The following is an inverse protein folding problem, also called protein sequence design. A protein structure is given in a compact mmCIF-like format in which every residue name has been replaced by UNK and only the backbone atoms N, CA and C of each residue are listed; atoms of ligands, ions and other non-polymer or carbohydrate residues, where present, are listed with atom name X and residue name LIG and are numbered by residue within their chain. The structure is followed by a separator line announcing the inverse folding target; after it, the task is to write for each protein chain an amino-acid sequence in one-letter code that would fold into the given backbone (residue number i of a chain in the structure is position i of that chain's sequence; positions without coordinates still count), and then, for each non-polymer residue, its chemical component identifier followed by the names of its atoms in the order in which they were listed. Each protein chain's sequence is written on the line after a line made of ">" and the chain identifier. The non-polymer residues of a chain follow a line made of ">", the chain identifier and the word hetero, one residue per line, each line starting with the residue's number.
data_IF_934389276383
#
_entry.id   IF_934389276383
#
_cell.length_a   1.000
_cell.length_b   1.000
_cell.length_c   1.000
_cell.angle_alpha   90.00
_cell.angle_beta   90.00
_cell.angle_gamma   90.00
#
_symmetry.space_group_name_H-M   'P 1'
#
loop_
_entity.id
_entity.type
_entity.pdbx_description
1 polymer ?
#
# COMPACT_ATOMS: atom_id res chain seq x y z
N UNK A 1 -28.07 8.48 -5.02
CA UNK A 1 -26.94 8.71 -4.36
C UNK A 1 -27.39 7.18 -3.97
N UNK A 2 -26.12 6.43 -4.71
CA UNK A 2 -26.26 4.87 -4.22
C UNK A 2 -25.45 4.69 -3.10
N UNK A 3 -26.23 3.85 -1.64
CA UNK A 3 -25.61 3.35 -1.02
C UNK A 3 -24.95 2.79 -1.16
N UNK A 4 -23.28 2.92 -1.02
CA UNK A 4 -22.10 1.95 -1.18
C UNK A 4 -22.56 0.66 0.11
N UNK A 5 -22.77 -0.66 -0.33
CA UNK A 5 -22.94 -1.38 0.48
C UNK A 5 -21.55 -1.80 0.99
N UNK A 6 -21.40 -1.35 1.96
CA UNK A 6 -20.69 -2.34 2.40
C UNK A 6 -20.28 -3.88 2.89
N UNK A 7 -19.65 -4.85 2.40
CA UNK A 7 -19.68 -6.02 2.35
C UNK A 7 -19.64 -6.69 3.81
N UNK A 8 -20.19 -7.53 4.31
CA UNK A 8 -20.38 -8.42 5.28
C UNK A 8 -20.03 -8.03 6.86
N UNK A 9 -20.60 -8.55 7.54
CA UNK A 9 -20.48 -8.66 9.25
C UNK A 9 -19.10 -8.64 9.85
N UNK A 10 -18.08 -9.62 9.13
CA UNK A 10 -16.77 -10.28 9.20
C UNK A 10 -15.37 -9.30 9.44
N UNK A 11 -15.91 -8.01 8.88
CA UNK A 11 -15.02 -7.25 9.04
C UNK A 11 -15.22 -6.23 9.97
N UNK A 12 -15.85 -6.48 11.24
CA UNK A 12 -16.06 -5.85 12.44
C UNK A 12 -14.81 -6.32 13.17
N UNK A 13 -14.11 -5.33 13.56
CA UNK A 13 -13.12 -5.25 14.57
C UNK A 13 -11.58 -5.65 13.53
N UNK A 14 -11.20 -5.18 12.71
CA UNK A 14 -10.11 -5.25 11.85
C UNK A 14 -9.32 -4.17 11.96
N UNK A 15 -8.22 -4.07 12.40
CA UNK A 15 -7.49 -3.39 12.26
C UNK A 15 -6.67 -2.99 10.85
N UNK A 16 -6.86 -1.82 10.50
CA UNK A 16 -6.46 -0.80 8.67
C UNK A 16 -5.71 0.07 9.10
N UNK A 17 -5.03 -0.35 8.23
CA UNK A 17 -3.58 0.94 7.76
C UNK A 17 -3.78 1.09 6.54
N UNK A 18 -4.00 2.57 6.36
CA UNK A 18 -4.35 3.84 5.35
C UNK A 18 -3.15 4.00 4.90
N UNK A 19 -3.11 3.73 3.59
CA UNK A 19 -1.72 4.80 3.17
C UNK A 19 -2.11 5.74 1.91
N UNK A 20 -2.10 7.11 2.46
CA UNK A 20 -2.03 7.93 1.45
C UNK A 20 -0.59 7.80 0.52
N UNK A 21 -0.74 7.26 -0.80
CA UNK A 21 0.49 7.26 -1.20
C UNK A 21 1.08 8.69 -2.47
N UNK A 22 0.06 9.41 -2.52
CA UNK A 22 0.61 10.65 -2.85
C UNK A 22 1.64 11.68 -2.20
N UNK A 23 2.51 11.43 -2.50
CA UNK A 23 3.79 12.45 -1.52
C UNK A 23 3.06 14.07 -1.27
N UNK A 24 2.71 14.42 -2.53
CA UNK A 24 2.27 15.99 -2.15
C UNK A 24 0.97 15.94 -0.83
N UNK A 25 1.23 16.81 -0.38
CA UNK A 25 0.93 17.11 1.05
C UNK A 25 -0.78 17.63 1.20
N UNK A 26 -1.32 18.38 0.00
CA UNK A 26 -1.68 18.49 -0.59
C UNK A 26 -3.15 17.87 -1.71
N UNK A 27 -3.48 16.77 -1.45
CA UNK A 27 -3.76 16.12 -3.06
C UNK A 27 -5.32 15.61 -2.41
N UNK A 28 -6.18 15.06 -3.88
CA UNK A 28 -7.14 14.05 -3.95
C UNK A 28 -7.03 12.89 -3.05
N UNK A 29 -5.78 12.05 -3.19
CA UNK A 29 -5.61 10.78 -2.47
C UNK A 29 -5.52 11.33 -1.00
N UNK A 30 -4.66 12.25 -0.46
CA UNK A 30 -4.83 12.89 1.19
C UNK A 30 -6.28 12.97 1.81
N UNK A 31 -7.18 13.46 1.00
CA UNK A 31 -8.49 14.03 1.30
C UNK A 31 -9.51 12.82 1.13
N UNK A 32 -9.39 12.08 0.21
CA UNK A 32 -9.76 10.37 0.17
C UNK A 32 -9.56 9.38 0.81
N UNK A 33 -8.03 9.40 1.63
CA UNK A 33 -7.58 8.76 2.89
C UNK A 33 -8.26 9.33 4.26
N UNK A 34 -8.21 10.35 4.05
CA UNK A 34 -8.77 10.39 5.58
C UNK A 34 -10.27 10.81 5.71
N UNK A 35 -11.29 10.95 4.68
CA UNK A 35 -12.27 10.18 4.58
C UNK A 35 -12.34 9.10 4.83
N UNK A 36 -11.74 8.43 4.20
CA UNK A 36 -12.21 6.77 3.98
C UNK A 36 -11.94 6.34 5.53
N UNK A 37 -10.45 7.03 6.50
CA UNK A 37 -10.34 6.89 7.72
C UNK A 37 -10.97 7.15 8.79
N UNK A 38 -12.16 8.52 8.67
CA UNK A 38 -13.09 8.90 9.53
C UNK A 38 -14.34 7.77 9.20
N UNK A 39 -14.75 7.25 8.47
CA UNK A 39 -15.66 6.43 8.20
C UNK A 39 -15.02 5.12 8.64
N UNK A 40 -13.94 4.74 8.63
CA UNK A 40 -13.60 3.36 8.96
C UNK A 40 -13.56 3.43 10.67
N UNK A 41 -13.46 4.28 11.17
CA UNK A 41 -12.81 4.68 12.62
C UNK A 41 -14.09 4.33 13.15
N UNK A 42 -15.73 4.38 12.53
CA UNK A 42 -16.70 4.31 13.12
C UNK A 42 -16.79 2.68 13.59
N UNK A 43 -16.17 1.70 12.96
CA UNK A 43 -16.28 0.20 13.37
C UNK A 43 -14.56 -0.44 13.51
N UNK A 44 -13.32 0.29 13.29
CA UNK A 44 -12.62 -0.11 12.99
C UNK A 44 -11.04 0.73 14.06
N UNK A 45 -10.40 -0.44 14.13
CA UNK A 45 -9.03 0.75 14.61
C UNK A 45 -8.49 0.80 13.78
N UNK A 46 -7.92 1.97 13.28
CA UNK A 46 -7.42 3.24 11.46
C UNK A 46 -5.99 3.62 12.24
N UNK A 47 -5.30 3.33 11.66
CA UNK A 47 -3.59 4.14 11.64
C UNK A 47 -3.96 4.81 9.93
N UNK A 48 -3.17 5.65 10.03
CA UNK A 48 -3.30 6.68 8.81
C UNK A 48 -1.73 6.96 8.16
N UNK A 49 -1.13 6.79 7.36
CA UNK A 49 0.31 6.51 6.90
C UNK A 49 0.57 7.80 5.50
N UNK A 50 1.16 9.17 5.89
CA UNK A 50 0.96 10.00 4.64
C UNK A 50 2.68 9.56 3.86
N UNK A 51 2.70 9.41 2.62
CA UNK A 51 3.74 8.74 1.86
C UNK A 51 4.88 10.05 2.18
N UNK A 52 4.42 10.95 1.62
CA UNK A 52 5.13 12.65 1.59
C UNK A 52 5.60 12.78 2.77
N UNK A 53 5.24 12.71 4.15
CA UNK A 53 5.33 12.68 5.49
C UNK A 53 7.09 11.63 6.05
N UNK A 54 6.67 10.58 5.12
CA UNK A 54 8.33 9.77 5.63
C UNK A 54 9.69 10.00 4.95
N UNK A 55 10.96 10.02 5.97
CA UNK A 55 11.85 10.18 5.80
C UNK A 55 12.96 9.36 4.97
N UNK A 56 13.04 9.08 3.99
CA UNK A 56 13.79 7.52 3.63
C UNK A 56 14.41 7.70 2.72
N UNK A 57 15.40 6.82 2.17
CA UNK A 57 15.97 7.01 0.76
C UNK A 57 15.15 6.01 -0.11
N UNK A 58 14.31 6.38 -0.73
CA UNK A 58 13.96 5.24 -1.49
C UNK A 58 14.62 4.46 -2.60
N UNK A 59 15.69 4.67 -2.91
CA UNK A 59 16.50 4.09 -3.59
C UNK A 59 17.60 2.85 -3.31
N UNK A 60 18.18 2.06 -3.79
CA UNK A 60 18.33 0.66 -3.74
C UNK A 60 19.79 0.18 -4.35
N UNK A 61 20.83 1.37 -4.34
CA UNK A 61 22.08 1.53 -5.35
C UNK A 61 22.68 0.38 -5.17
N UNK A 62 22.69 -0.60 -4.63
CA UNK A 62 23.54 -1.95 -4.86
C UNK A 62 22.88 -2.92 -4.68
N UNK A 63 21.03 -2.91 -5.31
CA UNK A 63 20.21 -3.85 -5.28
C UNK A 63 19.71 -4.36 -4.00
N UNK A 64 19.98 -5.82 -3.57
CA UNK A 64 20.02 -6.17 -2.56
C UNK A 64 21.25 -7.33 -2.41
N UNK A 65 22.39 -6.84 -3.28
CA UNK A 65 23.52 -7.39 -2.65
C UNK A 65 24.28 -7.13 -1.57
N UNK A 66 24.07 -6.21 -0.96
CA UNK A 66 24.19 -5.31 0.19
C UNK A 66 22.99 -5.34 1.63
N UNK A 67 23.26 -5.26 2.67
CA UNK A 67 22.61 -5.22 3.75
C UNK A 67 22.49 -3.23 3.84
N UNK A 68 21.41 -2.46 2.90
CA UNK A 68 20.80 -1.36 3.58
C UNK A 68 20.01 -0.82 4.72
N UNK A 69 20.78 -0.46 5.92
CA UNK A 69 19.90 -0.28 7.10
C UNK A 69 18.53 0.25 7.10
N UNK A 70 17.64 -0.04 7.95
CA UNK A 70 16.12 0.64 7.67
C UNK A 70 16.28 1.98 8.57
N UNK A 71 15.83 3.03 7.59
CA UNK A 71 15.38 4.55 8.44
C UNK A 71 14.46 3.96 9.39
N UNK A 72 14.11 4.93 10.53
CA UNK A 72 13.17 4.64 11.83
C UNK A 72 11.87 4.62 10.98
N UNK A 73 11.39 5.56 10.09
CA UNK A 73 10.25 5.83 9.38
C UNK A 73 9.97 4.02 8.60
N UNK A 74 10.57 3.63 7.94
CA UNK A 74 10.63 2.06 7.48
C UNK A 74 10.28 1.25 8.31
N UNK A 75 11.27 0.87 9.57
CA UNK A 75 10.71 0.63 11.00
C UNK A 75 9.69 0.90 11.21
N UNK A 76 8.94 1.65 11.51
CA UNK A 76 7.52 1.81 11.89
C UNK A 76 6.62 1.76 10.96
N UNK A 77 6.71 1.90 9.58
CA UNK A 77 6.19 1.53 8.38
C UNK A 77 5.90 -0.44 8.50
N UNK A 78 7.09 -1.06 8.85
CA UNK A 78 6.86 -2.23 8.91
C UNK A 78 6.28 -2.73 10.43
N UNK A 79 5.95 -2.00 11.15
CA UNK A 79 5.03 -2.44 12.38
C UNK A 79 4.13 -1.68 12.62
N UNK A 80 3.34 -0.78 11.60
CA UNK A 80 2.16 -0.27 10.85
C UNK A 80 1.56 -1.53 10.70
N UNK A 81 2.23 -2.17 9.05
CA UNK A 81 1.95 -3.33 8.29
C UNK A 81 1.90 -4.79 9.35
N UNK A 82 2.50 -4.90 10.01
CA UNK A 82 2.21 -5.80 10.93
C UNK A 82 1.32 -6.11 11.67
N UNK A 83 0.75 -4.93 12.28
CA UNK A 83 -0.20 -5.03 13.05
C UNK A 83 -1.48 -4.85 12.47
N UNK A 84 -1.59 -4.16 11.14
CA UNK A 84 -2.68 -4.63 10.33
C UNK A 84 -3.24 -5.50 9.43
N UNK A 85 -4.59 -5.70 9.71
CA UNK A 85 -5.25 -7.17 9.03
C UNK A 85 -6.36 -6.79 8.07
N UNK A 86 -6.00 -5.38 7.72
CA UNK A 86 -6.56 -4.77 6.10
C UNK A 86 -5.52 -3.55 6.06
N UNK A 87 -5.50 -3.35 4.69
CA UNK A 87 -4.41 -2.18 4.04
C UNK A 87 -5.33 -1.77 3.15
N UNK A 88 -5.35 -0.44 3.01
CA UNK A 88 -5.86 0.39 2.06
C UNK A 88 -4.94 1.48 1.52
N UNK A 89 -4.49 1.21 0.23
CA UNK A 89 -3.60 2.15 -0.67
C UNK A 89 -4.47 2.98 -1.04
N UNK A 90 -3.75 4.38 -0.96
CA UNK A 90 -5.13 5.35 -2.02
C UNK A 90 -3.77 6.17 -3.11
N UNK A 91 -3.96 6.08 -4.19
CA UNK A 91 -2.61 6.37 -5.06
C UNK A 91 -2.99 6.95 -6.49
N UNK A 92 -2.17 7.94 -6.35
CA UNK A 92 -2.61 8.47 -7.86
C UNK A 92 -1.86 7.74 -9.30
N UNK A 93 -2.28 7.36 -10.49
CA UNK A 93 -1.22 7.11 -11.55
C UNK A 93 -0.54 8.03 -12.12
N UNK A 94 0.69 7.86 -12.13
CA UNK A 94 1.56 8.75 -12.49
C UNK A 94 2.45 7.64 -13.47
N UNK A 95 2.42 8.53 -14.88
CA UNK A 95 2.95 7.53 -15.81
C UNK A 95 2.94 6.32 -16.19
N UNK A 96 1.56 5.66 -15.68
CA UNK A 96 0.91 4.61 -16.05
C UNK A 96 1.57 3.73 -15.14
N UNK A 97 1.88 4.05 -13.94
CA UNK A 97 2.67 3.08 -12.24
C UNK A 97 2.16 3.82 -10.79
N UNK A 98 2.26 3.89 -10.29
CA UNK A 98 2.70 3.96 -8.62
C UNK A 98 3.15 5.02 -8.61
N UNK A 99 3.47 5.96 -7.41
CA UNK A 99 4.55 6.86 -7.45
C UNK A 99 5.82 6.03 -7.09
N UNK A 100 7.06 6.96 -7.25
CA UNK A 100 8.09 6.30 -7.74
C UNK A 100 8.74 6.22 -5.50
N UNK A 101 8.00 7.05 -4.95
CA UNK A 101 8.34 7.19 -3.60
C UNK A 101 7.28 6.03 -2.92
N UNK A 102 6.57 5.40 -3.12
CA UNK A 102 5.36 4.93 -3.09
C UNK A 102 6.28 2.95 -3.88
N UNK A 103 6.91 3.04 -4.64
CA UNK A 103 8.17 1.86 -5.10
C UNK A 103 9.11 1.76 -4.40
N UNK A 104 9.78 2.85 -3.91
CA UNK A 104 10.56 2.73 -2.75
C UNK A 104 10.62 2.35 -1.45
N UNK A 105 9.50 2.62 -1.25
CA UNK A 105 8.47 2.33 0.23
C UNK A 105 8.81 0.19 0.15
N UNK A 106 8.03 -0.02 -0.68
CA UNK A 106 7.92 -1.61 -0.97
C UNK A 106 9.51 -2.06 -1.02
N UNK A 107 10.13 -1.65 -1.69
CA UNK A 107 11.53 -2.16 -2.32
C UNK A 107 12.16 -2.13 -0.83
N UNK A 108 12.06 -0.98 -0.31
CA UNK A 108 12.98 -1.12 0.92
C UNK A 108 12.14 -1.55 2.28
N UNK A 109 11.30 -1.71 2.31
CA UNK A 109 10.43 -2.31 3.27
C UNK A 109 10.34 -3.60 3.55
N UNK A 110 9.98 -4.25 2.42
CA UNK A 110 8.92 -5.70 2.18
C UNK A 110 10.34 -6.35 1.94
N UNK A 111 11.22 -6.95 2.41
CA UNK A 111 13.12 -7.08 2.53
C UNK A 111 12.36 -8.89 3.24
N UNK A 112 13.23 -10.04 2.27
CA UNK A 112 13.45 -10.88 2.75
C UNK A 112 13.56 -10.87 4.19
N UNK A 113 12.98 -12.20 4.77
CA UNK A 113 12.88 -12.40 6.15
C UNK A 113 11.69 -11.41 6.84
N UNK A 114 11.12 -10.22 6.36
CA UNK A 114 9.85 -9.50 6.80
C UNK A 114 8.69 -10.22 5.58
N UNK A 115 9.09 -9.82 4.58
CA UNK A 115 7.34 -10.07 4.01
C UNK A 115 7.57 -11.38 3.88
N UNK A 116 8.43 -11.97 3.03
CA UNK A 116 8.87 -13.04 2.44
C UNK A 116 10.26 -14.14 3.11
N UNK A 117 10.13 -15.37 2.36
CA UNK A 117 11.49 -16.19 2.72
C UNK A 117 11.99 -17.20 1.47
N UNK A 118 13.06 -17.70 0.96
CA UNK A 118 13.22 -18.16 -0.17
C UNK A 118 13.47 -19.43 0.95
N UNK A 119 13.00 -20.63 0.23
CA UNK A 119 13.32 -22.36 1.07
C UNK A 119 13.50 -22.74 0.57
N UNK A 120 14.74 -23.50 0.87
CA UNK A 120 15.55 -24.15 -0.11
C UNK A 120 14.55 -25.10 -1.21
N UNK A 121 15.02 -25.47 -2.11
CA UNK A 121 14.35 -26.13 -3.42
C UNK A 121 12.71 -26.07 -3.71
N UNK A 122 12.54 -24.90 -3.02
CA UNK A 122 11.56 -24.39 -3.51
C UNK A 122 11.57 -22.97 -5.06
N UNK A 123 10.72 -23.02 -5.66
CA UNK A 123 11.18 -21.82 -6.46
C UNK A 123 10.00 -20.31 -6.19
N UNK A 124 9.00 -20.61 -5.62
CA UNK A 124 8.12 -19.89 -4.87
C UNK A 124 8.74 -19.66 -3.81
N UNK A 125 8.93 -17.89 -3.34
CA UNK A 125 9.07 -17.69 -1.70
C UNK A 125 7.46 -18.21 -0.99
N UNK A 126 7.75 -18.42 0.69
CA UNK A 126 7.02 -18.52 1.66
C UNK A 126 6.89 -17.01 1.70
N UNK A 127 5.25 -16.86 1.67
CA UNK A 127 4.86 -15.20 2.23
C UNK A 127 4.68 -15.02 4.27
N UNK A 128 5.73 -14.20 4.31
CA UNK A 128 5.32 -14.15 6.05
C UNK A 128 4.41 -13.36 6.42
N UNK A 129 3.76 -12.43 5.24
CA UNK A 129 2.24 -11.80 6.01
C UNK A 129 0.96 -12.20 5.43
N UNK A 130 0.64 -13.47 5.98
CA UNK A 130 -0.36 -13.67 5.18
C UNK A 130 -1.67 -13.52 6.02
N UNK A 131 -3.05 -13.58 5.31
CA UNK A 131 -4.65 -13.52 5.77
C UNK A 131 -4.81 -11.67 6.03
N UNK A 132 -4.03 -10.97 5.50
CA UNK A 132 -4.58 -9.61 5.14
C UNK A 132 -5.28 -9.55 3.71
N UNK A 133 -6.43 -8.45 4.34
CA UNK A 133 -6.88 -8.17 2.93
C UNK A 133 -6.37 -6.85 2.29
N UNK A 134 -6.13 -6.42 1.40
CA UNK A 134 -5.74 -4.87 0.59
C UNK A 134 -7.34 -4.52 -0.11
N UNK A 135 -7.16 -2.96 -0.40
CA UNK A 135 -8.49 -2.32 -0.95
C UNK A 135 -7.25 -1.27 -1.90
N UNK A 136 -7.79 -1.07 -3.23
CA UNK A 136 -6.70 0.15 -3.95
C UNK A 136 -7.34 0.88 -4.33
N UNK A 137 -7.64 2.39 -4.01
CA UNK A 137 -8.34 3.46 -4.53
C UNK A 137 -7.53 4.24 -5.13
N UNK A 138 -7.85 4.20 -6.51
CA UNK A 138 -6.96 4.68 -7.54
C UNK A 138 -7.37 5.96 -8.11
N UNK A 139 -6.68 7.10 -7.84
CA UNK A 139 -7.30 8.56 -8.74
C UNK A 139 -6.32 8.74 -9.95
N UNK A 140 -7.18 8.50 -11.39
CA UNK A 140 -6.15 9.02 -12.71
C UNK A 140 -7.31 10.09 -13.41
N UNK A 141 -6.70 10.88 -14.19
CA UNK A 141 -7.38 11.92 -15.06
C UNK A 141 -7.97 11.04 -16.69
N UNK A 142 -7.51 10.05 -16.67
CA UNK A 142 -8.01 9.30 -17.53
C UNK A 142 -9.20 8.45 -17.73
N UNK A 143 -9.92 8.35 -19.02
CA UNK A 143 -10.87 7.83 -18.85
C UNK A 143 -11.00 6.45 -18.59
N UNK A 144 -11.63 5.82 -17.63
CA UNK A 144 -11.71 4.22 -16.72
C UNK A 144 -11.68 3.34 -17.74
N UNK A 145 -12.63 3.34 -19.35
CA UNK A 145 -12.06 2.61 -19.97
C UNK A 145 -10.94 2.18 -20.53
N UNK A 146 -10.51 3.79 -20.68
CA UNK A 146 -9.13 3.58 -21.52
C UNK A 146 -7.99 3.01 -20.56
N UNK A 147 -8.11 3.24 -19.00
CA UNK A 147 -7.25 2.50 -17.56
C UNK A 147 -7.49 1.14 -17.74
N UNK A 148 -8.78 0.48 -17.69
CA UNK A 148 -8.72 -0.66 -17.66
C UNK A 148 -8.62 -1.22 -18.98
N UNK A 149 -9.08 -0.78 -20.63
CA UNK A 149 -8.83 -2.18 -21.39
C UNK A 149 -7.89 -1.68 -22.17
N UNK A 150 -7.21 -0.36 -22.34
CA UNK A 150 -5.46 -0.20 -23.36
C UNK A 150 -4.79 -0.15 -22.52
N UNK A 151 -4.84 0.40 -21.16
CA UNK A 151 -3.13 0.13 -20.16
C UNK A 151 -3.32 -1.10 -19.43
N UNK A 152 -4.76 -1.88 -18.95
CA UNK A 152 -4.40 -2.89 -18.45
C UNK A 152 -4.63 -3.01 -16.76
N UNK A 153 -4.86 -1.95 -16.49
CA UNK A 153 -4.90 -1.88 -14.72
C UNK A 153 -3.64 -1.89 -14.52
N UNK A 154 -2.31 -0.92 -15.10
CA UNK A 154 -1.10 -1.51 -14.43
C UNK A 154 -1.25 -1.17 -12.74
N UNK A 155 -2.06 -0.08 -11.78
CA UNK A 155 -1.70 -0.50 -10.66
C UNK A 155 -2.36 -1.60 -10.00
N UNK A 156 -3.20 -1.92 -10.16
CA UNK A 156 -4.10 -3.05 -9.62
C UNK A 156 -2.75 -4.21 -10.34
N UNK A 157 -2.25 -4.56 -11.51
CA UNK A 157 -1.60 -5.38 -11.65
C UNK A 157 -0.12 -5.94 -11.25
N UNK A 158 -0.01 -4.26 -10.64
CA UNK A 158 1.13 -4.07 -10.29
C UNK A 158 1.48 -4.42 -8.49
N UNK A 159 0.44 -4.24 -8.02
CA UNK A 159 0.09 -4.01 -6.11
C UNK A 159 -0.59 -5.67 -6.12
N UNK A 160 -1.60 -6.27 -7.05
CA UNK A 160 -2.08 -7.29 -6.77
C UNK A 160 -1.31 -8.59 -6.89
N UNK A 161 -0.10 -8.50 -6.95
CA UNK A 161 1.05 -9.78 -7.11
C UNK A 161 1.97 -10.33 -5.95
#
# INVERSE_FOLDING_TARGET
>A
MQDVAFPNADILMKRTLIINANPKPESLCRAMAERYAAKAREQREVRVLHLGELRFDPNLPQGYDSDQPLEPDLLAFQKHLSWAQHLVIVTPVWWGGIPAQLKGLFGRALLPGYAFRYLPGKMIPEKLLPGRTAEILVTLDTPPFWYRWVQGRPIHTQLQR
#
